data_IF_059701571154
#
_entry.id   IF_059701571154
#
_cell.length_a   1.000
_cell.length_b   1.000
_cell.length_c   1.000
_cell.angle_alpha   90.00
_cell.angle_beta   90.00
_cell.angle_gamma   90.00
#
_symmetry.space_group_name_H-M   'P 1'
#
loop_
_entity.id
_entity.type
_entity.pdbx_description
1 polymer ?
#
# COMPACT_ATOMS: atom_id res chain seq x y z
N UNK A 1 15.61 -21.23 -8.79
CA UNK A 1 16.27 -20.39 -8.02
C UNK A 1 16.11 -20.60 -6.43
N UNK A 2 16.77 -20.92 -5.42
CA UNK A 2 17.37 -21.19 -4.18
C UNK A 2 16.55 -20.25 -3.40
N UNK A 3 14.96 -20.65 -2.74
CA UNK A 3 14.70 -20.21 -1.59
C UNK A 3 15.42 -19.47 -0.77
N UNK A 4 16.21 -18.01 -0.94
CA UNK A 4 17.10 -17.83 0.08
C UNK A 4 16.32 -17.36 1.25
N UNK A 5 16.76 -17.65 2.62
CA UNK A 5 15.76 -17.60 3.78
C UNK A 5 16.13 -15.89 4.51
N UNK A 6 15.14 -15.84 4.88
CA UNK A 6 15.40 -14.26 5.61
C UNK A 6 16.96 -13.93 6.65
N UNK A 7 17.25 -15.19 6.98
CA UNK A 7 18.28 -15.00 7.78
C UNK A 7 19.62 -15.22 6.95
N UNK A 8 19.65 -15.24 5.55
CA UNK A 8 20.44 -14.72 4.17
C UNK A 8 20.84 -13.62 3.86
N UNK A 9 19.75 -12.60 4.12
CA UNK A 9 19.78 -11.00 3.62
C UNK A 9 20.41 -10.48 4.98
N UNK A 10 21.14 -10.97 5.92
CA UNK A 10 22.07 -10.00 6.83
C UNK A 10 21.56 -9.35 7.79
N UNK A 11 20.26 -9.41 8.22
CA UNK A 11 19.43 -9.22 9.17
C UNK A 11 19.73 -9.87 10.85
N UNK A 12 19.80 -8.77 11.90
CA UNK A 12 19.82 -9.43 12.92
C UNK A 12 18.73 -10.40 13.34
N UNK A 13 19.29 -10.82 14.27
CA UNK A 13 18.58 -12.33 14.87
C UNK A 13 17.11 -11.81 15.86
N UNK A 14 16.99 -10.32 16.07
CA UNK A 14 15.72 -10.18 16.58
C UNK A 14 14.61 -9.24 15.75
N UNK A 15 14.77 -9.31 14.18
CA UNK A 15 14.10 -8.65 12.98
C UNK A 15 13.66 -9.96 12.31
N UNK A 16 14.40 -10.63 12.79
CA UNK A 16 14.68 -12.31 12.17
C UNK A 16 13.09 -13.24 13.00
N UNK A 17 13.59 -13.20 14.35
CA UNK A 17 12.18 -13.35 15.26
C UNK A 17 11.27 -13.11 15.14
N UNK A 18 11.21 -11.39 14.76
CA UNK A 18 9.75 -10.94 14.91
C UNK A 18 9.21 -11.05 13.56
N UNK A 19 10.08 -11.55 12.26
CA UNK A 19 9.68 -11.94 11.22
C UNK A 19 8.54 -13.10 11.59
N UNK A 20 9.42 -14.42 12.12
CA UNK A 20 8.79 -15.58 12.31
C UNK A 20 7.77 -15.69 12.86
N UNK A 21 7.60 -14.32 13.82
CA UNK A 21 6.41 -14.09 14.84
C UNK A 21 5.61 -13.93 13.68
N UNK A 22 5.58 -12.92 12.85
CA UNK A 22 4.70 -12.56 11.91
C UNK A 22 4.12 -13.56 11.05
N UNK A 23 4.74 -14.70 10.93
CA UNK A 23 4.37 -16.08 9.96
C UNK A 23 5.22 -15.63 8.06
N UNK A 24 6.01 -14.93 8.68
CA UNK A 24 6.79 -14.65 7.55
C UNK A 24 8.32 -15.55 7.21
N UNK A 25 7.87 -16.27 6.16
CA UNK A 25 8.55 -18.06 5.41
C UNK A 25 9.54 -17.56 4.59
N UNK A 26 9.66 -16.81 3.75
CA UNK A 26 10.23 -16.76 2.72
C UNK A 26 10.44 -14.95 2.16
N UNK A 27 11.25 -14.05 1.83
CA UNK A 27 11.69 -12.82 1.08
C UNK A 27 10.81 -13.14 -0.01
N UNK A 28 10.21 -12.05 -0.39
CA UNK A 28 9.94 -12.18 -2.10
C UNK A 28 10.65 -11.07 -2.74
N UNK A 29 11.13 -11.52 -4.34
CA UNK A 29 11.78 -11.19 -5.05
C UNK A 29 12.47 -9.47 -4.72
N UNK A 30 11.64 -8.86 -4.31
CA UNK A 30 12.02 -7.48 -3.95
C UNK A 30 12.42 -7.16 -2.96
N UNK A 31 12.25 -8.31 -1.87
CA UNK A 31 13.03 -8.32 -0.54
C UNK A 31 14.03 -8.24 -0.36
N UNK A 32 14.44 -10.17 -1.60
CA UNK A 32 15.78 -10.76 -1.47
C UNK A 32 16.51 -9.49 -1.94
N UNK A 33 16.14 -9.09 -3.12
CA UNK A 33 17.01 -7.29 -3.85
C UNK A 33 17.58 -6.56 -3.23
N UNK A 34 16.13 -5.80 -2.91
CA UNK A 34 16.65 -4.75 -2.06
C UNK A 34 16.92 -4.66 -0.48
N UNK A 35 16.65 -5.62 0.07
CA UNK A 35 17.14 -5.95 1.66
C UNK A 35 18.73 -5.68 1.97
N UNK A 36 19.27 -6.46 1.48
CA UNK A 36 20.69 -6.05 1.22
C UNK A 36 21.37 -5.10 0.59
N UNK A 37 20.55 -3.95 -0.60
CA UNK A 37 21.30 -3.12 -1.19
C UNK A 37 21.12 -1.81 0.12
N UNK A 38 19.56 -2.12 0.51
CA UNK A 38 19.32 -1.05 1.33
C UNK A 38 20.24 -0.84 2.73
N UNK A 39 20.31 -2.59 3.67
CA UNK A 39 21.49 -2.23 4.23
C UNK A 39 23.09 -1.99 3.93
N UNK A 40 23.65 -2.55 2.81
CA UNK A 40 24.73 -1.45 2.67
C UNK A 40 24.79 -0.12 2.44
N UNK A 41 23.81 0.80 2.52
CA UNK A 41 23.75 2.24 2.88
C UNK A 41 23.72 2.57 1.13
N UNK A 42 23.58 1.75 0.34
CA UNK A 42 23.09 2.14 -1.77
C UNK A 42 21.79 2.88 -1.49
N UNK A 43 21.49 3.56 -2.12
CA UNK A 43 20.82 3.94 -2.65
C UNK A 43 19.88 3.63 -3.43
N UNK A 44 18.96 2.97 -3.78
CA UNK A 44 17.82 2.20 -4.32
C UNK A 44 16.70 3.03 -5.20
N UNK A 45 16.86 2.34 -6.19
CA UNK A 45 15.12 2.89 -6.91
C UNK A 45 14.51 1.54 -7.56
N UNK A 46 13.37 1.16 -6.31
CA UNK A 46 12.39 0.27 -6.57
C UNK A 46 11.31 0.36 -7.23
N UNK A 47 11.42 -0.94 -8.63
CA UNK A 47 10.44 -0.39 -9.78
C UNK A 47 8.61 -2.16 -8.74
N UNK A 48 8.55 -1.85 -7.95
CA UNK A 48 7.76 -2.65 -8.14
C UNK A 48 5.92 -2.40 -7.38
N UNK A 49 4.84 -3.29 -7.49
CA UNK A 49 3.50 -2.85 -7.63
C UNK A 49 3.16 -3.15 -6.61
N UNK A 50 1.80 -2.48 -5.52
CA UNK A 50 1.92 -2.48 -4.44
C UNK A 50 1.52 -4.30 -4.02
N UNK A 51 1.80 -4.70 -3.06
CA UNK A 51 1.56 -5.83 -2.26
C UNK A 51 2.29 -6.59 -3.08
N UNK A 52 3.37 -6.45 -3.36
CA UNK A 52 4.74 -6.96 -3.82
C UNK A 52 6.07 -7.25 -2.94
N UNK A 53 5.59 -6.60 -1.59
CA UNK A 53 6.14 -6.59 -0.22
C UNK A 53 7.29 -5.56 -0.25
N UNK A 54 6.77 -4.28 -0.88
CA UNK A 54 7.75 -3.03 -0.95
C UNK A 54 8.16 -3.44 0.93
N UNK A 55 7.04 -2.54 1.68
CA UNK A 55 7.02 -2.34 3.22
C UNK A 55 8.18 -3.14 3.84
N UNK A 56 8.08 -4.09 4.07
CA UNK A 56 9.19 -4.65 4.43
C UNK A 56 10.71 -4.58 3.31
N UNK A 57 10.38 -4.99 2.09
CA UNK A 57 12.03 -4.55 1.28
C UNK A 57 12.78 -3.42 1.75
N UNK A 58 12.31 -2.57 1.88
CA UNK A 58 13.04 -1.39 3.06
C UNK A 58 12.95 -0.81 4.41
N UNK A 59 11.93 -1.49 5.04
CA UNK A 59 11.79 -1.28 6.28
C UNK A 59 12.80 -2.53 7.21
N UNK A 60 13.02 -3.86 6.57
CA UNK A 60 14.00 -4.11 7.19
C UNK A 60 14.98 -3.73 6.92
N UNK A 61 15.66 -3.33 5.72
CA UNK A 61 17.10 -2.84 5.55
C UNK A 61 17.04 -1.61 6.08
N UNK A 62 16.19 -0.38 6.63
CA UNK A 62 16.27 0.98 7.04
C UNK A 62 16.24 0.20 8.86
N UNK A 63 15.69 -0.01 9.39
CA UNK A 63 15.51 -0.66 10.73
C UNK A 63 16.87 -1.56 11.11
N UNK A 64 17.63 -2.74 10.34
CA UNK A 64 18.66 -2.94 10.16
C UNK A 64 20.30 -2.01 10.32
N UNK A 65 19.92 -1.02 9.34
CA UNK A 65 20.93 -0.24 9.15
C UNK A 65 21.25 0.66 10.69
N UNK A 66 19.31 0.83 10.71
CA UNK A 66 19.60 1.48 11.93
C UNK A 66 20.11 0.84 13.44
N UNK A 67 20.47 -0.30 12.99
CA UNK A 67 20.50 -1.26 14.79
C UNK A 67 22.18 -1.02 14.54
N UNK A 68 22.86 -0.59 13.47
CA UNK A 68 24.49 -0.94 13.53
C UNK A 68 25.26 0.82 13.16
N UNK A 69 23.71 1.57 13.18
CA UNK A 69 24.67 2.91 12.99
C UNK A 69 24.44 4.07 14.54
N UNK A 70 25.10 4.92 14.87
CA UNK A 70 24.73 5.58 16.08
C UNK A 70 24.24 6.85 15.49
N UNK A 71 23.01 7.68 16.53
CA UNK A 71 22.53 8.38 16.50
C UNK A 71 21.69 8.49 17.24
N UNK A 72 20.61 10.12 17.63
CA UNK A 72 19.92 10.29 18.52
C UNK A 72 18.14 10.77 17.41
N UNK A 73 17.48 11.06 18.15
CA UNK A 73 15.95 11.48 17.50
C UNK A 73 15.83 10.63 16.14
N UNK A 74 14.90 11.68 15.51
CA UNK A 74 14.31 10.91 14.44
C UNK A 74 15.81 10.56 13.39
N UNK A 75 16.15 9.23 12.66
CA UNK A 75 17.27 8.75 12.25
C UNK A 75 16.68 8.41 10.77
N UNK A 76 15.41 7.45 10.49
CA UNK A 76 14.82 7.54 8.97
C UNK A 76 13.34 8.15 8.89
N UNK A 77 13.24 8.79 7.68
CA UNK A 77 11.98 9.37 7.42
C UNK A 77 11.43 8.66 6.04
N UNK A 78 10.23 8.43 6.44
CA UNK A 78 9.31 7.67 5.41
C UNK A 78 7.72 8.23 4.77
N UNK A 79 8.13 8.90 3.40
CA UNK A 79 6.70 9.37 3.38
C UNK A 79 6.38 8.46 2.01
N UNK A 80 4.93 8.76 2.68
CA UNK A 80 3.58 8.22 2.00
C UNK A 80 2.72 9.17 1.31
N UNK A 81 2.13 9.17 0.20
CA UNK A 81 1.23 10.00 -0.71
C UNK A 81 -0.22 9.69 0.38
N UNK A 82 -0.91 9.01 0.87
CA UNK A 82 -1.91 9.12 1.64
C UNK A 82 -1.63 8.71 3.35
N UNK A 83 -2.81 8.92 4.03
CA UNK A 83 -3.09 8.83 5.77
C UNK A 83 -2.86 6.96 5.93
N UNK A 84 -3.73 6.78 4.96
CA UNK A 84 -3.93 5.38 5.28
C UNK A 84 -2.79 4.51 5.22
N UNK A 85 -2.35 4.86 3.90
CA UNK A 85 -0.35 3.77 3.66
C UNK A 85 0.07 4.45 4.82
N UNK A 86 0.30 5.50 5.30
CA UNK A 86 1.33 6.12 6.53
C UNK A 86 0.88 5.35 7.62
N UNK A 87 -0.29 5.13 7.83
CA UNK A 87 -0.61 3.92 9.19
C UNK A 87 -0.40 2.64 8.54
N UNK A 88 -0.68 1.87 7.54
CA UNK A 88 0.05 0.76 7.38
C UNK A 88 1.27 0.26 7.36
N UNK A 89 2.46 1.27 6.61
CA UNK A 89 3.68 1.43 6.67
C UNK A 89 4.36 1.20 8.01
N UNK A 90 3.39 2.43 8.93
CA UNK A 90 4.08 2.47 10.68
C UNK A 90 3.52 0.88 11.56
N UNK A 91 2.55 0.64 10.64
CA UNK A 91 1.73 -0.86 12.04
C UNK A 91 2.65 -1.73 11.32
N UNK A 92 3.35 -2.27 10.05
CA UNK A 92 4.69 -2.96 9.89
C UNK A 92 5.87 -2.46 10.22
N UNK A 93 6.17 -1.42 10.49
CA UNK A 93 7.45 -0.95 11.00
C UNK A 93 7.49 -1.07 12.38
N UNK A 94 6.67 -0.86 13.00
CA UNK A 94 6.10 -1.28 14.57
C UNK A 94 6.75 -2.79 14.90
N UNK A 95 5.78 -3.75 14.06
CA UNK A 95 5.83 -5.10 13.59
C UNK A 95 6.44 -5.87 13.65
N UNK A 96 7.54 -5.04 12.29
CA UNK A 96 9.40 -5.64 12.50
C UNK A 96 10.07 -5.53 13.55
N UNK A 97 9.60 -4.00 14.29
CA UNK A 97 10.26 -3.13 15.04
C UNK A 97 10.48 -3.86 16.55
N UNK A 98 9.57 -5.23 16.72
CA UNK A 98 9.07 -5.23 18.25
C UNK A 98 9.87 -5.86 19.11
N UNK A 99 10.96 -6.27 18.33
CA UNK A 99 12.11 -6.55 19.69
C UNK A 99 13.46 -6.08 19.27
N UNK A 100 13.65 -4.54 19.03
CA UNK A 100 14.35 -3.71 19.01
C UNK A 100 14.05 -2.00 19.28
N UNK A 101 15.00 -1.47 19.70
CA UNK A 101 14.40 -0.15 20.64
C UNK A 101 14.19 0.94 19.92
N UNK A 102 13.21 0.88 18.63
CA UNK A 102 12.90 1.69 17.89
C UNK A 102 11.74 1.84 18.20
N UNK A 103 11.13 2.97 18.08
CA UNK A 103 9.71 3.60 17.96
C UNK A 103 9.44 4.27 16.43
N UNK A 104 8.15 3.98 16.08
CA UNK A 104 7.67 4.87 14.69
C UNK A 104 6.64 5.97 14.95
N UNK A 105 6.99 7.10 14.63
CA UNK A 105 5.36 8.10 14.82
C UNK A 105 4.99 8.17 13.81
N UNK A 106 3.71 8.02 13.52
CA UNK A 106 3.00 8.39 12.25
C UNK A 106 2.53 9.96 12.52
N UNK A 107 2.53 10.84 11.10
CA UNK A 107 2.30 12.48 11.21
C UNK A 107 1.72 12.44 9.72
N UNK A 108 0.08 13.06 9.56
CA UNK A 108 -0.38 13.28 8.56
C UNK A 108 -1.53 13.96 9.30
N UNK A 109 -2.32 14.43 7.87
CA UNK A 109 -3.09 15.96 7.58
C UNK A 109 -4.85 15.01 8.53
N UNK A 110 -4.97 16.04 9.10
CA UNK A 110 -6.67 15.86 9.74
C UNK A 110 -6.85 14.98 11.23
N UNK A 111 -5.36 15.03 11.39
CA UNK A 111 -5.43 14.69 13.14
C UNK A 111 -4.55 15.68 14.36
N UNK A 112 -4.93 15.94 15.05
CA UNK A 112 -4.83 16.78 16.32
C UNK A 112 -3.01 16.91 16.24
N UNK A 113 -2.63 17.85 16.57
CA UNK A 113 -1.08 18.01 16.88
C UNK A 113 -0.34 17.81 17.91
N UNK A 114 -1.08 17.54 19.11
CA UNK A 114 -0.43 17.06 20.73
C UNK A 114 -0.44 15.81 19.91
N UNK A 115 -1.22 15.04 20.34
CA UNK A 115 -0.37 13.89 19.91
C UNK A 115 0.83 13.30 19.05
N UNK A 116 0.81 13.98 17.80
CA UNK A 116 1.94 13.67 16.70
C UNK A 116 3.05 14.42 17.62
N UNK A 117 3.49 15.58 18.17
CA UNK A 117 4.05 16.26 18.78
C UNK A 117 4.60 15.22 20.19
N UNK A 118 4.07 14.72 20.42
CA UNK A 118 4.48 13.90 21.46
C UNK A 118 5.10 12.64 21.22
N UNK A 119 3.98 11.76 20.62
CA UNK A 119 5.46 10.23 19.29
C UNK A 119 6.89 11.02 19.28
N UNK A 120 6.44 11.97 18.64
CA UNK A 120 7.86 12.82 17.62
C UNK A 120 9.06 12.74 18.40
N UNK A 121 8.69 13.06 19.93
CA UNK A 121 9.74 13.21 21.06
C UNK A 121 10.60 12.11 20.96
N UNK A 122 10.25 10.75 20.78
CA UNK A 122 10.84 9.40 21.76
C UNK A 122 10.70 8.46 19.84
N UNK A 123 10.50 9.45 18.83
CA UNK A 123 10.67 8.42 17.39
C UNK A 123 11.62 8.49 17.04
N UNK A 124 12.29 7.16 16.48
CA UNK A 124 13.23 6.71 15.61
C UNK A 124 13.27 6.82 14.29
N UNK A 125 12.13 6.54 13.71
CA UNK A 125 11.33 6.07 12.49
C UNK A 125 10.35 7.19 12.52
N UNK A 126 9.80 8.07 11.56
CA UNK A 126 8.93 9.08 11.27
C UNK A 126 8.41 8.24 9.95
N UNK A 127 6.89 8.12 9.81
CA UNK A 127 6.61 7.83 8.71
C UNK A 127 5.32 8.66 8.22
N UNK A 128 5.32 9.46 7.36
CA UNK A 128 4.04 10.64 7.12
C UNK A 128 3.55 11.12 5.27
N UNK A 129 2.56 12.07 5.47
CA UNK A 129 2.31 12.47 4.19
C UNK A 129 3.50 13.68 4.27
N UNK A 130 3.62 14.21 2.90
CA UNK A 130 4.39 15.34 2.80
C UNK A 130 4.23 16.46 3.36
N UNK A 131 2.86 17.36 3.36
CA UNK A 131 2.28 18.43 3.62
C UNK A 131 2.59 18.55 5.32
N UNK A 132 2.17 17.47 5.74
CA UNK A 132 1.96 17.30 7.26
C UNK A 132 3.22 17.35 8.00
N UNK A 133 4.30 16.75 7.10
CA UNK A 133 5.58 16.27 7.75
C UNK A 133 6.54 18.19 7.59
N UNK A 134 5.74 18.67 6.67
CA UNK A 134 6.55 20.15 6.17
C UNK A 134 5.76 21.00 7.30
N UNK A 135 4.31 20.67 7.67
CA UNK A 135 4.14 21.57 9.12
C UNK A 135 4.87 21.23 10.61
N UNK A 136 4.89 20.21 10.39
CA UNK A 136 5.76 19.76 11.65
C UNK A 136 7.29 20.51 11.68
N UNK A 137 7.91 20.27 10.60
CA UNK A 137 9.23 21.10 10.25
C UNK A 137 9.28 22.32 10.36
N UNK A 138 8.52 23.03 10.29
CA UNK A 138 7.91 24.64 9.70
C UNK A 138 7.51 24.85 11.05
N UNK A 139 7.42 24.39 11.71
CA UNK A 139 6.62 24.63 13.39
C UNK A 139 7.94 24.30 14.60
N UNK A 140 9.59 23.95 14.39
CA UNK A 140 10.18 23.38 15.08
C UNK A 140 9.69 22.20 15.85
N UNK A 141 9.16 21.28 15.75
CA UNK A 141 8.50 19.80 16.25
C UNK A 141 8.98 18.76 16.06
N UNK A 142 9.72 18.81 14.75
CA UNK A 142 10.05 17.70 13.54
C UNK A 142 11.66 18.01 13.48
N UNK A 143 12.68 17.50 13.51
CA UNK A 143 14.33 18.07 13.31
C UNK A 143 14.21 16.53 12.09
N UNK A 144 14.90 17.11 11.22
CA UNK A 144 15.56 15.94 10.84
C UNK A 144 17.26 16.04 10.36
N UNK A 145 17.92 16.58 11.25
CA UNK A 145 19.53 16.54 11.36
C UNK A 145 20.17 15.46 11.47
N UNK A 146 19.30 14.62 11.90
CA UNK A 146 19.90 12.81 12.68
C UNK A 146 19.71 11.59 11.25
N UNK A 147 18.95 12.44 9.89
CA UNK A 147 18.46 11.47 9.57
C UNK A 147 19.36 10.75 8.47
N UNK A 148 19.07 9.51 8.56
CA UNK A 148 20.10 8.83 7.46
C UNK A 148 19.60 7.75 6.54
N UNK A 149 18.67 7.81 6.34
CA UNK A 149 17.58 7.24 5.50
C UNK A 149 15.98 7.81 5.56
N UNK A 150 15.99 7.92 3.99
CA UNK A 150 14.93 8.72 3.63
C UNK A 150 14.41 7.55 2.55
N UNK A 151 13.07 7.32 2.72
CA UNK A 151 11.92 6.47 1.57
C UNK A 151 10.64 6.98 1.35
N UNK A 152 11.10 6.82 -0.34
CA UNK A 152 9.86 7.73 -0.90
C UNK A 152 8.59 6.71 -1.31
N UNK A 153 7.68 5.98 -0.38
CA UNK A 153 7.09 4.98 -1.24
C UNK A 153 5.89 5.40 -1.99
N UNK A 154 5.21 4.71 -3.18
CA UNK A 154 4.28 4.96 -4.47
C UNK A 154 5.00 6.58 -4.46
N UNK A 155 5.55 6.81 -4.92
CA UNK A 155 6.73 8.22 -5.80
C UNK A 155 5.47 8.74 -6.70
N UNK A 156 5.18 7.94 -7.25
CA UNK A 156 4.04 8.24 -8.68
C UNK A 156 2.69 8.68 -8.14
N UNK A 157 2.13 7.82 -7.15
CA UNK A 157 1.30 8.47 -6.75
C UNK A 157 1.37 10.07 -6.01
N UNK A 158 2.60 10.22 -4.75
CA UNK A 158 2.92 11.11 -4.54
C UNK A 158 2.91 12.38 -5.50
N UNK A 159 3.66 12.52 -6.98
CA UNK A 159 3.39 12.89 -7.95
C UNK A 159 1.29 13.43 -8.82
N UNK A 160 1.05 12.05 -8.36
CA UNK A 160 -0.61 12.76 -8.71
C UNK A 160 -1.60 13.53 -7.60
N UNK A 161 -1.02 13.21 -7.08
CA UNK A 161 -1.58 14.09 -5.72
C UNK A 161 -0.73 15.68 -5.33
N UNK A 162 0.44 16.38 -5.92
CA UNK A 162 0.84 17.52 -6.42
C UNK A 162 1.91 17.87 -4.99
N UNK A 163 2.39 16.52 -4.45
CA UNK A 163 3.06 16.50 -3.29
C UNK A 163 5.16 16.44 -3.99
N UNK A 164 5.44 16.72 -5.02
CA UNK A 164 6.60 16.59 -5.50
C UNK A 164 7.38 17.97 -4.76
N UNK A 165 6.96 19.02 -4.92
CA UNK A 165 7.81 20.12 -4.13
C UNK A 165 7.83 20.71 -2.65
N UNK A 166 6.75 19.42 -1.88
CA UNK A 166 6.62 19.13 -0.34
C UNK A 166 7.73 18.37 -0.46
N UNK A 167 7.91 16.97 -0.97
CA UNK A 167 9.18 16.27 -0.79
C UNK A 167 10.78 16.60 -1.19
N UNK A 168 10.46 17.29 -2.13
CA UNK A 168 11.90 18.00 -2.32
C UNK A 168 12.73 18.87 -1.24
N UNK A 169 11.45 19.49 -0.97
CA UNK A 169 11.60 20.53 0.22
C UNK A 169 12.14 19.12 1.47
N UNK A 170 11.45 18.61 1.74
CA UNK A 170 11.72 17.63 3.24
C UNK A 170 12.92 16.66 2.74
N UNK A 171 13.12 16.30 0.97
CA UNK A 171 14.55 15.96 0.88
C UNK A 171 15.58 16.66 1.40
N UNK A 172 15.49 18.19 0.79
CA UNK A 172 16.73 19.12 1.06
C UNK A 172 16.87 19.77 2.75
N UNK A 173 15.73 19.55 3.20
CA UNK A 173 16.06 19.41 5.01
C UNK A 173 16.78 18.66 5.90
N UNK A 174 16.78 17.37 4.84
CA UNK A 174 17.81 16.50 5.04
C UNK A 174 19.59 16.13 5.07
N UNK A 175 20.19 15.66 6.02
CA UNK A 175 21.27 15.80 5.77
C UNK A 175 21.83 15.47 4.46
N UNK A 176 23.10 15.84 3.69
CA UNK A 176 23.72 15.59 3.15
C UNK A 176 24.51 13.84 3.20
N UNK A 177 24.87 12.70 2.18
CA UNK A 177 25.13 11.90 2.65
C UNK A 177 24.36 10.67 3.25
N UNK A 178 23.19 11.10 3.65
CA UNK A 178 21.82 10.21 3.34
C UNK A 178 21.47 9.30 2.67
N UNK A 179 20.72 7.77 2.72
CA UNK A 179 20.47 7.41 1.55
C UNK A 179 18.95 7.67 1.34
N UNK A 180 18.92 7.44 -0.15
CA UNK A 180 17.45 7.58 -0.42
C UNK A 180 17.24 6.40 -1.32
N UNK A 181 15.97 5.81 -0.71
CA UNK A 181 15.27 4.65 -1.04
C UNK A 181 14.00 5.21 -2.13
N UNK A 182 13.78 5.16 -2.71
CA UNK A 182 12.57 5.14 -3.83
C UNK A 182 11.84 4.13 -4.50
N UNK A 183 10.75 4.09 -4.11
CA UNK A 183 10.12 3.07 -4.43
C UNK A 183 8.78 3.70 -5.37
N UNK A 184 8.07 3.20 -6.55
CA UNK A 184 7.41 3.88 -7.99
C UNK A 184 7.19 2.74 -8.34
N UNK A 185 5.72 2.64 -8.99
CA UNK A 185 5.42 1.69 -9.87
C UNK A 185 5.78 2.36 -11.13
N UNK A 186 5.49 3.80 -11.48
CA UNK A 186 6.01 3.78 -12.60
C UNK A 186 7.36 5.39 -12.59
N UNK A 187 8.09 5.47 -14.16
CA UNK A 187 9.24 6.65 -13.64
C UNK A 187 8.74 8.17 -14.44
N UNK A 188 7.83 8.57 -14.27
CA UNK A 188 7.82 9.91 -14.75
C UNK A 188 8.58 10.48 -14.66
N UNK A 189 8.86 11.75 -15.84
CA UNK A 189 9.81 12.81 -15.54
C UNK A 189 10.43 13.51 -14.34
N UNK A 190 9.44 14.02 -13.99
CA UNK A 190 9.13 14.16 -11.91
C UNK A 190 9.84 13.91 -11.32
N UNK A 191 9.29 12.48 -11.34
CA UNK A 191 10.35 11.17 -10.49
C UNK A 191 11.57 10.97 -10.81
N UNK A 192 11.73 11.06 -12.12
CA UNK A 192 13.04 10.60 -12.38
C UNK A 192 14.33 12.19 -12.58
N UNK A 193 13.78 13.02 -12.14
CA UNK A 193 14.39 14.24 -11.52
C UNK A 193 14.82 14.75 -10.37
N UNK A 194 13.44 13.96 -9.24
CA UNK A 194 13.85 13.67 -8.01
C UNK A 194 15.07 12.79 -7.68
N UNK A 195 15.01 11.50 -8.30
CA UNK A 195 16.02 10.38 -8.58
C UNK A 195 18.00 11.00 -8.67
N UNK A 196 17.42 11.17 -10.21
CA UNK A 196 18.72 12.11 -10.23
C UNK A 196 19.58 13.07 -9.09
N UNK A 197 18.38 14.05 -8.73
CA UNK A 197 19.26 15.17 -8.19
C UNK A 197 19.51 14.49 -6.54
N UNK A 198 19.02 13.71 -6.19
CA UNK A 198 18.69 13.14 -4.85
C UNK A 198 19.55 11.82 -4.14
N UNK A 199 20.07 11.02 -5.46
CA UNK A 199 20.85 9.80 -4.86
C UNK A 199 21.89 9.72 -5.68
N UNK A 200 22.51 9.02 -5.51
CA UNK A 200 24.11 8.42 -6.14
C UNK A 200 24.32 7.04 -6.70
N UNK A 201 24.47 6.86 -7.39
CA UNK A 201 24.54 5.66 -8.24
C UNK A 201 23.85 4.68 -7.85
N UNK A 202 22.59 4.86 -7.87
CA UNK A 202 21.54 4.11 -7.07
C UNK A 202 21.44 2.83 -7.73
N UNK A 203 20.72 1.88 -6.69
CA UNK A 203 20.67 0.40 -7.41
C UNK A 203 19.32 0.11 -7.80
N UNK A 204 18.92 0.17 -9.11
CA UNK A 204 17.88 -0.39 -9.90
C UNK A 204 17.36 -1.42 -9.72
N UNK A 205 16.44 -1.77 -9.45
CA UNK A 205 15.83 -2.94 -8.74
C UNK A 205 14.07 -2.93 -9.73
N UNK A 206 14.16 -4.21 -10.66
CA UNK A 206 12.91 -4.14 -11.43
C UNK A 206 12.65 -5.77 -11.13
N UNK A 207 11.36 -5.89 -9.96
CA UNK A 207 10.83 -7.46 -10.37
C UNK A 207 9.67 -7.23 -11.73
N UNK A 208 10.03 -7.99 -12.41
CA UNK A 208 9.21 -8.35 -13.72
C UNK A 208 8.30 -8.98 -12.94
N UNK A 209 7.18 -8.64 -13.21
CA UNK A 209 5.48 -9.29 -13.14
C UNK A 209 4.93 -9.72 -13.95
N UNK A 210 5.87 -11.12 -14.34
CA UNK A 210 5.12 -12.17 -15.40
C UNK A 210 4.26 -13.19 -14.80
N UNK A 211 4.75 -13.45 -13.79
CA UNK A 211 4.05 -14.40 -12.85
C UNK A 211 3.20 -14.60 -11.73
N UNK A 212 3.06 -13.06 -10.74
CA UNK A 212 2.58 -13.25 -9.72
C UNK A 212 1.18 -12.59 -9.29
N UNK A 213 0.80 -11.85 -9.96
CA UNK A 213 -1.10 -11.41 -10.22
C UNK A 213 -2.24 -12.21 -10.91
N UNK A 214 -1.60 -12.52 -12.23
CA UNK A 214 -2.51 -12.61 -13.31
C UNK A 214 -2.07 -14.25 -13.35
N UNK A 215 -2.06 -15.48 -13.10
CA UNK A 215 -1.32 -16.75 -12.68
C UNK A 215 -2.59 -17.38 -12.13
N UNK A 216 -2.73 -16.83 -10.79
CA UNK A 216 -3.88 -17.24 -10.20
C UNK A 216 -5.23 -16.81 -10.55
N UNK A 217 -5.71 -15.38 -11.32
CA UNK A 217 -7.11 -15.22 -11.75
C UNK A 217 -7.71 -15.57 -13.08
N UNK A 218 -9.03 -15.86 -12.77
CA UNK A 218 -9.29 -16.56 -13.95
C UNK A 218 -9.77 -15.52 -14.74
N UNK A 219 -9.91 -14.95 -15.60
CA UNK A 219 -10.91 -13.65 -16.59
C UNK A 219 -11.36 -14.00 -17.46
N UNK A 220 -12.62 -13.68 -17.13
CA UNK A 220 -13.74 -14.16 -18.10
C UNK A 220 -14.75 -12.69 -18.49
N UNK A 221 -15.08 -12.27 -19.83
CA UNK A 221 -15.60 -11.16 -20.49
C UNK A 221 -17.01 -11.91 -20.78
N UNK A 222 -18.44 -11.21 -20.51
CA UNK A 222 -19.90 -11.45 -20.90
C UNK A 222 -20.14 -9.74 -21.82
N UNK A 223 -20.75 -10.18 -22.84
CA UNK A 223 -21.28 -9.52 -23.86
C UNK A 223 -22.52 -9.36 -23.22
N UNK A 224 -22.85 -7.91 -21.99
CA UNK A 224 -24.02 -7.76 -21.35
C UNK A 224 -24.81 -6.20 -21.71
N UNK A 225 -25.82 -6.06 -22.28
CA UNK A 225 -26.06 -4.45 -22.77
C UNK A 225 -26.48 -3.99 -21.21
N UNK A 226 -26.58 -2.63 -21.57
CA UNK A 226 -26.41 -1.88 -19.90
C UNK A 226 -27.37 -2.56 -18.90
N UNK A 227 -28.78 -2.19 -19.56
CA UNK A 227 -29.86 -2.19 -18.76
C UNK A 227 -29.96 -4.09 -18.82
N UNK A 228 -29.33 -4.77 -18.71
CA UNK A 228 -29.78 -5.70 -18.67
C UNK A 228 -28.37 -6.60 -17.12
N UNK A 229 -27.48 -5.63 -17.01
CA UNK A 229 -26.25 -5.99 -16.24
C UNK A 229 -26.84 -6.58 -14.72
N UNK A 230 -27.88 -5.66 -14.08
CA UNK A 230 -27.96 -6.08 -13.12
C UNK A 230 -28.87 -7.23 -12.86
N UNK A 231 -29.28 -8.18 -13.54
CA UNK A 231 -29.98 -9.03 -14.07
C UNK A 231 -28.67 -10.41 -14.18
N UNK A 232 -27.61 -9.93 -15.04
CA UNK A 232 -26.67 -11.05 -15.34
C UNK A 232 -25.86 -10.80 -14.47
N UNK A 233 -25.46 -9.89 -13.36
CA UNK A 233 -24.79 -10.14 -12.03
C UNK A 233 -25.38 -10.95 -11.13
N UNK A 234 -26.80 -10.48 -11.02
CA UNK A 234 -27.61 -11.41 -10.44
C UNK A 234 -27.40 -12.81 -10.47
N UNK A 235 -27.44 -13.49 -11.82
CA UNK A 235 -26.94 -14.82 -12.39
C UNK A 235 -25.56 -15.34 -11.96
N UNK A 236 -24.87 -14.35 -12.15
CA UNK A 236 -23.36 -14.45 -11.64
C UNK A 236 -23.32 -15.42 -10.19
N UNK A 237 -23.88 -14.51 -9.28
CA UNK A 237 -23.73 -14.34 -7.64
C UNK A 237 -24.47 -15.51 -7.53
N UNK A 238 -25.54 -16.20 -7.88
CA UNK A 238 -26.22 -17.73 -7.75
C UNK A 238 -25.17 -18.80 -8.14
N UNK A 239 -24.72 -18.54 -9.07
CA UNK A 239 -23.63 -19.36 -9.98
C UNK A 239 -22.68 -19.64 -8.98
N UNK A 240 -21.79 -18.61 -8.36
CA UNK A 240 -20.75 -18.88 -7.55
C UNK A 240 -20.48 -19.11 -5.92
N UNK A 241 -19.68 -20.08 -5.60
CA UNK A 241 -19.97 -20.29 -4.04
C UNK A 241 -19.60 -19.45 -3.27
N UNK A 242 -20.60 -19.35 -2.01
CA UNK A 242 -20.38 -18.39 -1.75
C UNK A 242 -19.74 -17.52 -0.34
N UNK A 243 -18.50 -16.93 -1.27
CA UNK A 243 -17.96 -16.20 -0.65
C UNK A 243 -17.65 -14.80 -1.09
N UNK A 244 -17.01 -13.53 -0.44
CA UNK A 244 -17.44 -12.32 -0.84
C UNK A 244 -16.75 -11.69 -2.31
N UNK A 245 -17.66 -10.95 -2.92
CA UNK A 245 -17.38 -10.65 -4.48
C UNK A 245 -17.68 -8.88 -4.18
N UNK A 246 -16.44 -8.40 -4.77
CA UNK A 246 -16.37 -6.98 -5.08
C UNK A 246 -16.61 -6.53 -6.50
N UNK A 247 -17.78 -5.76 -6.67
CA UNK A 247 -18.31 -5.07 -7.81
C UNK A 247 -17.88 -3.80 -8.00
N UNK A 248 -17.44 -3.42 -9.16
CA UNK A 248 -16.83 -2.39 -9.11
C UNK A 248 -18.12 -1.46 -10.09
N UNK A 249 -18.48 -0.44 -9.75
CA UNK A 249 -19.38 0.47 -10.93
C UNK A 249 -18.80 1.96 -10.98
N UNK A 250 -18.89 2.58 -11.73
CA UNK A 250 -18.37 3.90 -11.99
C UNK A 250 -19.23 5.22 -11.60
N UNK A 251 -20.07 5.12 -10.89
CA UNK A 251 -20.40 6.26 -10.18
C UNK A 251 -21.04 5.93 -8.77
N UNK A 252 -20.90 6.87 -7.62
CA UNK A 252 -21.42 6.25 -6.74
C UNK A 252 -22.73 6.21 -6.26
N UNK A 253 -23.72 6.82 -7.22
CA UNK A 253 -25.03 6.57 -7.46
C UNK A 253 -25.24 5.49 -8.15
N UNK A 254 -24.46 4.97 -9.17
CA UNK A 254 -24.17 3.69 -9.50
C UNK A 254 -24.49 2.73 -8.37
N UNK A 255 -23.33 2.82 -7.94
CA UNK A 255 -23.08 1.87 -6.73
C UNK A 255 -24.06 1.73 -5.79
N UNK A 256 -25.11 2.80 -5.26
CA UNK A 256 -25.96 2.71 -4.50
C UNK A 256 -26.91 2.23 -4.91
N UNK A 257 -27.29 2.43 -6.15
CA UNK A 257 -28.75 1.41 -7.33
C UNK A 257 -28.47 0.37 -7.09
N UNK A 258 -27.15 -0.04 -7.11
CA UNK A 258 -26.68 -1.46 -7.92
C UNK A 258 -26.90 -2.61 -6.74
N UNK A 259 -26.03 -1.61 -5.54
CA UNK A 259 -26.27 -2.57 -3.98
C UNK A 259 -27.81 -2.59 -3.39
N UNK A 260 -28.54 -1.23 -3.95
CA UNK A 260 -30.10 -1.32 -3.05
C UNK A 260 -30.72 -2.80 -4.13
N UNK A 261 -30.43 -3.16 -4.96
CA UNK A 261 -31.43 -3.44 -6.38
C UNK A 261 -30.50 -4.83 -6.05
N UNK A 262 -29.85 -5.20 -5.75
CA UNK A 262 -29.07 -6.74 -4.88
C UNK A 262 -29.84 -6.86 -3.85
N UNK A 263 -29.93 -6.03 -3.31
CA UNK A 263 -30.67 -6.26 -1.33
C UNK A 263 -31.95 -6.80 -1.96
N UNK A 264 -32.95 -5.59 -2.42
CA UNK A 264 -34.38 -6.23 -2.46
C UNK A 264 -34.28 -7.65 -3.44
N UNK A 265 -32.98 -8.17 -3.78
CA UNK A 265 -33.35 -9.73 -4.57
C UNK A 265 -32.78 -10.66 -3.44
N UNK A 266 -32.71 -10.43 -2.44
CA UNK A 266 -32.34 -10.99 -1.81
C UNK A 266 -30.71 -11.51 -1.47
N UNK A 267 -29.94 -10.44 -1.91
CA UNK A 267 -28.73 -10.63 -1.92
C UNK A 267 -28.03 -9.95 -0.76
N UNK A 268 -27.31 -10.05 0.05
CA UNK A 268 -26.42 -9.40 1.15
C UNK A 268 -25.72 -8.23 0.48
N UNK A 269 -25.85 -7.19 0.21
CA UNK A 269 -25.28 -5.89 -0.36
C UNK A 269 -25.18 -4.51 0.49
N UNK A 270 -23.92 -4.31 0.17
CA UNK A 270 -24.01 -2.84 0.55
C UNK A 270 -22.87 -2.08 -0.10
N UNK A 271 -23.02 -0.11 -0.47
CA UNK A 271 -22.42 -0.02 -0.80
C UNK A 271 -21.07 0.43 -0.85
N UNK A 272 -20.19 1.45 -1.26
CA UNK A 272 -18.66 1.19 -0.70
C UNK A 272 -18.79 2.62 -1.40
N UNK A 273 -18.47 4.04 -1.45
CA UNK A 273 -18.39 5.13 -2.35
C UNK A 273 -17.96 6.48 -1.52
N UNK A 274 -16.97 7.44 -2.07
CA UNK A 274 -16.94 8.44 -1.56
C UNK A 274 -17.74 9.50 -0.84
N UNK A 275 -18.99 9.34 -0.76
CA UNK A 275 -19.79 9.67 0.19
C UNK A 275 -20.12 9.66 1.69
N UNK A 276 -19.90 8.44 2.05
CA UNK A 276 -19.89 7.51 3.15
C UNK A 276 -18.46 8.39 4.15
N UNK A 277 -19.55 8.46 5.56
CA UNK A 277 -18.28 9.14 6.79
C UNK A 277 -17.37 7.53 6.73
N UNK A 278 -16.57 7.88 7.90
CA UNK A 278 -15.78 7.25 8.26
C UNK A 278 -16.05 6.18 8.87
N UNK A 279 -17.44 6.15 9.39
CA UNK A 279 -18.14 5.20 10.69
C UNK A 279 -18.87 4.52 9.98
N UNK A 280 -19.62 4.60 8.65
CA UNK A 280 -20.62 4.22 7.63
C UNK A 280 -19.29 3.39 7.03
N UNK A 281 -18.47 3.47 6.22
CA UNK A 281 -17.72 2.99 5.68
C UNK A 281 -16.75 1.57 6.43
N UNK A 282 -16.22 1.83 7.89
CA UNK A 282 -16.01 0.37 8.71
C UNK A 282 -16.72 -0.62 9.32
N UNK A 283 -18.47 0.21 9.05
CA UNK A 283 -19.64 -1.01 9.14
C UNK A 283 -19.71 -1.19 7.87
N UNK A 284 -19.40 -1.03 6.92
CA UNK A 284 -19.93 -1.63 5.48
C UNK A 284 -18.54 -2.65 5.88
N UNK A 285 -17.29 -2.29 6.35
CA UNK A 285 -16.09 -3.14 6.18
C UNK A 285 -16.09 -4.51 6.76
N UNK A 286 -16.61 -4.01 8.18
CA UNK A 286 -16.98 -5.10 9.31
C UNK A 286 -18.18 -6.20 9.03
N UNK A 287 -18.98 -5.53 8.52
CA UNK A 287 -19.77 -6.48 7.93
C UNK A 287 -19.30 -7.71 7.13
N UNK A 288 -18.60 -7.03 5.99
CA UNK A 288 -18.21 -7.89 4.78
C UNK A 288 -17.38 -8.84 5.24
N UNK A 289 -16.68 -8.54 6.69
CA UNK A 289 -15.43 -9.39 7.12
C UNK A 289 -16.25 -10.36 8.15
N UNK A 290 -17.11 -9.84 8.52
CA UNK A 290 -17.89 -11.12 9.36
C UNK A 290 -19.02 -11.47 8.65
N UNK A 291 -18.40 -11.77 7.25
CA UNK A 291 -19.25 -12.63 6.37
C UNK A 291 -20.91 -12.78 6.36
N UNK A 292 -21.42 -11.44 6.63
CA UNK A 292 -22.82 -10.38 6.85
C UNK A 292 -23.30 -9.98 5.81
N UNK A 293 -22.84 -9.43 4.06
CA UNK A 293 -22.45 -8.97 3.15
C UNK A 293 -21.96 -9.88 2.34
N UNK A 294 -22.37 -10.26 0.97
CA UNK A 294 -21.51 -11.18 0.10
C UNK A 294 -21.25 -10.33 -1.10
N UNK A 295 -22.05 -9.46 -1.07
CA UNK A 295 -21.47 -8.27 -2.18
C UNK A 295 -21.21 -6.88 -1.44
N UNK A 296 -20.39 -6.37 -1.91
CA UNK A 296 -19.89 -4.71 -1.79
C UNK A 296 -19.59 -4.32 -3.09
N UNK A 297 -20.45 -2.96 -3.63
CA UNK A 297 -20.51 -2.41 -4.67
C UNK A 297 -19.43 -1.01 -4.50
N UNK A 298 -18.25 -1.17 -5.24
CA UNK A 298 -17.55 0.31 -4.89
C UNK A 298 -17.17 1.03 -6.19
N UNK A 299 -16.92 2.39 -6.12
CA UNK A 299 -15.74 2.84 -6.82
C UNK A 299 -14.34 2.77 -6.81
N UNK A 300 -13.73 2.95 -8.06
CA UNK A 300 -12.03 2.79 -8.12
C UNK A 300 -11.57 3.16 -6.70
N UNK A 301 -11.50 4.74 -5.92
CA UNK A 301 -11.51 5.45 -5.23
C UNK A 301 -12.02 4.77 -3.47
N UNK A 302 -13.14 4.35 -3.58
CA UNK A 302 -13.47 3.74 -1.96
C UNK A 302 -12.82 2.49 -1.79
N UNK A 303 -12.69 1.74 -3.06
CA UNK A 303 -11.63 0.16 -3.22
C UNK A 303 -10.34 0.31 -3.00
N UNK A 304 -10.10 1.66 -2.57
CA UNK A 304 -8.07 1.38 -2.45
C UNK A 304 -8.38 1.14 -1.05
N UNK A 305 -7.22 0.41 -0.52
CA UNK A 305 -7.13 0.21 0.67
C UNK A 305 -8.09 -0.77 1.22
N UNK A 306 -9.01 -1.33 0.28
CA UNK A 306 -9.46 -2.66 0.81
C UNK A 306 -8.96 -3.56 1.36
N UNK A 307 -9.16 -4.26 2.14
CA UNK A 307 -8.16 -5.22 2.48
C UNK A 307 -9.23 -6.66 3.60
N UNK A 308 -9.36 -7.55 2.63
CA UNK A 308 -9.90 -8.67 3.16
C UNK A 308 -10.17 -9.88 1.99
N UNK A 309 -9.44 -10.83 3.41
CA UNK A 309 -8.62 -12.15 2.39
C UNK A 309 -9.56 -12.95 1.87
N UNK A 310 -10.87 -12.97 1.76
CA UNK A 310 -11.80 -13.77 1.29
C UNK A 310 -12.78 -13.35 0.12
N UNK A 311 -12.45 -12.11 -0.61
CA UNK A 311 -12.73 -12.22 -1.83
C UNK A 311 -12.41 -12.83 -2.86
N UNK A 312 -13.30 -13.41 -3.65
CA UNK A 312 -12.75 -14.62 -4.67
C UNK A 312 -13.51 -14.45 -6.01
N UNK A 313 -14.68 -13.42 -5.53
CA UNK A 313 -15.03 -12.62 -7.34
C UNK A 313 -14.61 -11.34 -7.34
N UNK A 314 -14.51 -10.77 -7.96
CA UNK A 314 -14.29 -9.42 -9.08
C UNK A 314 -14.84 -9.00 -9.78
N UNK A 315 -16.30 -8.60 -9.66
CA UNK A 315 -17.26 -8.15 -11.43
C UNK A 315 -16.82 -6.90 -11.52
N UNK A 316 -16.55 -6.43 -13.03
CA UNK A 316 -15.93 -5.07 -13.04
C UNK A 316 -17.58 -4.82 -14.34
N UNK A 317 -18.59 -4.19 -13.83
CA UNK A 317 -19.97 -3.85 -14.32
C UNK A 317 -19.43 -3.25 -15.76
N UNK A 318 -18.70 -2.24 -16.06
CA UNK A 318 -17.82 -1.62 -16.98
C UNK A 318 -16.55 -2.24 -17.08
N UNK A 319 -16.00 -2.47 -18.41
CA UNK A 319 -14.56 -1.57 -18.83
C UNK A 319 -14.05 0.01 -17.97
N UNK A 320 -12.87 0.01 -17.13
CA UNK A 320 -12.39 0.80 -16.55
C UNK A 320 -11.94 1.62 -17.63
N UNK A 321 -11.48 2.83 -17.22
CA UNK A 321 -10.67 3.76 -18.32
C UNK A 321 -9.21 3.63 -19.00
N UNK A 322 -8.86 2.64 -18.06
CA UNK A 322 -7.54 2.16 -18.15
C UNK A 322 -7.10 1.05 -17.98
N UNK A 323 -6.02 0.11 -18.69
CA UNK A 323 -5.48 -1.58 -18.02
C UNK A 323 -5.03 -1.36 -16.36
N UNK A 324 -4.52 0.18 -15.98
CA UNK A 324 -3.46 0.15 -14.37
C UNK A 324 -4.84 -0.03 -13.65
N UNK A 325 -5.67 0.47 -14.14
CA UNK A 325 -6.94 0.74 -12.94
C UNK A 325 -7.83 -1.15 -13.18
N UNK A 326 -7.49 -1.41 -14.90
CA UNK A 326 -8.14 -2.88 -14.51
C UNK A 326 -7.37 -3.96 -13.71
N UNK A 327 -6.55 -3.50 -13.69
CA UNK A 327 -5.20 -4.93 -12.93
C UNK A 327 -5.64 -4.49 -11.46
N UNK A 328 -5.67 -3.48 -10.74
CA UNK A 328 -5.93 -2.84 -9.62
C UNK A 328 -7.03 -3.47 -9.15
N UNK A 329 -8.04 -3.39 -9.76
CA UNK A 329 -9.47 -3.89 -9.45
C UNK A 329 -9.54 -5.42 -9.71
N UNK A 330 -9.16 -6.39 -10.57
CA UNK A 330 -8.96 -7.52 -10.44
C UNK A 330 -7.75 -8.47 -9.22
N UNK A 331 -7.14 -7.46 -9.10
CA UNK A 331 -5.62 -7.80 -7.89
C UNK A 331 -6.40 -7.69 -6.12
N UNK A 332 -7.88 -7.45 -6.29
CA UNK A 332 -9.00 -7.47 -5.23
C UNK A 332 -9.31 -9.05 -4.38
N UNK A 333 -8.64 -9.78 -5.70
CA UNK A 333 -9.13 -11.41 -5.59
C UNK A 333 -7.82 -11.71 -5.63
N UNK A 334 -7.60 -13.32 -5.65
CA UNK A 334 -6.63 -14.38 -5.73
C UNK A 334 -5.60 -13.89 -5.18
N UNK A 335 -5.67 -13.56 -3.95
CA UNK A 335 -4.52 -13.16 -2.70
C UNK A 335 -3.95 -14.79 -2.10
N UNK A 336 -2.98 -14.47 -2.21
CA UNK A 336 -2.34 -15.35 -1.07
C UNK A 336 -2.46 -17.19 -1.34
N UNK A 337 -2.61 -17.59 -2.83
CA UNK A 337 -2.09 -18.87 -2.45
C UNK A 337 -3.79 -19.47 -3.14
N UNK A 338 -4.93 -18.94 -3.10
CA UNK A 338 -6.31 -18.65 -3.44
C UNK A 338 -6.42 -18.32 -5.29
N UNK A 339 -7.45 -19.01 -6.01
CA UNK A 339 -7.72 -18.84 -7.32
C UNK A 339 -8.98 -17.82 -6.87
N UNK A 340 -8.77 -17.11 -7.93
CA UNK A 340 -9.49 -16.22 -8.09
C UNK A 340 -10.22 -15.49 -9.17
N UNK A 341 -11.40 -15.11 -9.31
CA UNK A 341 -12.13 -14.71 -10.66
C UNK A 341 -12.42 -13.87 -10.73
N UNK A 342 -11.88 -12.68 -12.10
CA UNK A 342 -12.62 -11.65 -12.05
C UNK A 342 -13.51 -11.76 -13.95
N UNK A 343 -14.29 -10.96 -13.67
CA UNK A 343 -15.99 -11.09 -14.45
C UNK A 343 -15.85 -9.49 -15.14
N UNK A 344 -15.69 -9.45 -16.32
CA UNK A 344 -16.03 -8.02 -16.94
C UNK A 344 -17.12 -8.06 -17.51
N UNK A 345 -18.51 -7.24 -17.67
CA UNK A 345 -19.16 -6.64 -18.59
C UNK A 345 -18.82 -5.77 -19.78
N UNK A 346 -18.82 -6.04 -20.63
CA UNK A 346 -18.73 -5.14 -21.85
C UNK A 346 -19.63 -5.08 -22.97
#
# INVERSE_FOLDING_TARGET
MTTESFSALGLDERLIEALDALGFTAPTPIQAAAVPAVISGSDVVGRARTGSGKTAAFGLGVLQRLLTSEGKGVRALVLAPTRELALQVSEALDSFAAKVPFRTATVYGGAPYPPQIHALKTATVVVGTPGRLLDHLERGTLSLSDVQCVVLDEADEMLRMGFIDDVETLLAATPEGRQVVLFSATMPEAIQKIADKHQRDAVEIQVEDRDLMVGHIRQVFMRVPRRNRIDALVRVLRGTTRDATLVFARTRAECAEVADELARRGVPADALHGDLNQAARERVLARLRARRLDVVVATDVAARGLDVDHITHVVNLELPGDAETYVHRIGRTGRVGREGMAILFC
#
